data_IF_514556220533
#
_entry.id   IF_514556220533
#
_cell.length_a   1.000
_cell.length_b   1.000
_cell.length_c   1.000
_cell.angle_alpha   90.00
_cell.angle_beta   90.00
_cell.angle_gamma   90.00
#
_symmetry.space_group_name_H-M   'P 1'
#
loop_
_entity.id
_entity.type
_entity.pdbx_description
1 polymer ?
#
# COMPACT_ATOMS: atom_id res chain seq x y z
N UNK A 1 40.69 -32.86 32.24
CA UNK A 1 39.77 -32.24 31.64
C UNK A 1 39.80 -32.26 30.01
N UNK A 2 39.35 -32.98 28.75
CA UNK A 2 39.59 -33.20 27.80
C UNK A 2 39.39 -32.22 26.67
N UNK A 3 40.21 -32.02 25.84
CA UNK A 3 40.48 -30.75 24.76
C UNK A 3 39.27 -31.10 23.76
N UNK A 4 38.28 -31.12 23.81
CA UNK A 4 37.44 -30.36 22.27
C UNK A 4 37.77 -29.43 21.36
N UNK A 5 37.65 -29.86 20.42
CA UNK A 5 37.99 -29.31 19.29
C UNK A 5 36.74 -28.59 18.28
N UNK A 6 36.67 -27.33 18.15
CA UNK A 6 35.74 -26.45 17.66
C UNK A 6 35.68 -26.95 16.42
N UNK A 7 36.26 -27.27 15.36
CA UNK A 7 36.04 -27.13 13.84
C UNK A 7 34.59 -27.16 13.14
N UNK A 8 34.24 -28.11 12.90
CA UNK A 8 33.02 -28.55 12.76
C UNK A 8 31.86 -27.68 13.11
N UNK A 9 31.49 -27.38 14.32
CA UNK A 9 30.73 -26.32 14.97
C UNK A 9 30.12 -24.89 14.40
N UNK A 10 32.02 -24.56 14.01
CA UNK A 10 32.36 -23.44 13.27
C UNK A 10 31.71 -23.16 12.08
N UNK A 11 32.62 -24.61 10.92
CA UNK A 11 32.08 -24.26 9.66
C UNK A 11 30.56 -24.95 9.26
N UNK A 12 29.73 -25.52 10.47
CA UNK A 12 28.40 -25.72 10.37
C UNK A 12 27.65 -24.34 10.63
N UNK A 13 27.75 -23.54 11.35
CA UNK A 13 27.83 -22.12 11.55
C UNK A 13 28.24 -21.55 10.21
N UNK A 14 29.07 -21.34 9.74
CA UNK A 14 29.59 -20.35 8.64
C UNK A 14 29.08 -20.62 7.58
N UNK A 15 28.40 -21.96 7.15
CA UNK A 15 27.85 -22.69 6.09
C UNK A 15 26.30 -22.26 5.99
N UNK A 16 26.00 -22.11 7.32
CA UNK A 16 24.66 -21.40 7.60
C UNK A 16 24.20 -20.13 7.21
N UNK A 17 25.20 -18.95 7.24
CA UNK A 17 25.20 -17.81 7.26
C UNK A 17 25.93 -17.62 5.67
N UNK A 18 26.11 -18.03 5.10
CA UNK A 18 26.88 -18.05 3.66
C UNK A 18 25.56 -18.31 3.09
N UNK A 19 24.77 -18.99 3.11
CA UNK A 19 23.42 -19.69 2.47
C UNK A 19 22.82 -19.13 2.41
N UNK A 20 22.36 -18.24 3.65
CA UNK A 20 21.51 -16.62 4.11
C UNK A 20 22.00 -15.75 3.25
N UNK A 21 23.37 -15.58 2.90
CA UNK A 21 23.73 -14.74 2.00
C UNK A 21 24.00 -14.53 0.56
N UNK A 22 23.64 -15.56 0.42
CA UNK A 22 23.94 -16.06 -1.54
C UNK A 22 23.10 -15.23 -1.95
N UNK A 23 23.82 -14.67 -3.55
CA UNK A 23 22.87 -13.38 -3.89
C UNK A 23 23.25 -12.00 -3.57
N UNK A 24 23.91 -12.03 -2.49
CA UNK A 24 24.64 -10.60 -2.20
C UNK A 24 25.48 -10.25 -2.92
N UNK A 25 26.28 -8.62 -3.05
CA UNK A 25 27.24 -8.20 -3.99
C UNK A 25 28.42 -8.22 -3.24
N UNK A 26 29.60 -8.68 -4.09
CA UNK A 26 31.20 -8.33 -3.10
C UNK A 26 31.78 -9.33 -2.45
N UNK A 27 32.15 -8.86 -1.44
CA UNK A 27 32.70 -9.80 0.07
C UNK A 27 31.53 -9.78 0.92
N UNK A 28 30.35 -9.30 0.50
CA UNK A 28 29.47 -9.80 1.81
C UNK A 28 28.85 -11.26 1.34
N UNK A 29 28.79 -11.88 -0.04
CA UNK A 29 28.30 -12.91 -0.30
C UNK A 29 29.52 -14.04 -0.28
N UNK A 30 30.74 -13.81 -0.03
CA UNK A 30 31.71 -15.18 0.70
C UNK A 30 32.53 -15.01 1.82
N UNK A 31 33.31 -13.50 2.76
CA UNK A 31 33.22 -13.11 3.87
C UNK A 31 32.68 -13.06 4.72
N UNK A 32 33.14 -13.89 5.95
CA UNK A 32 31.87 -14.38 6.85
C UNK A 32 31.89 -13.22 7.60
N UNK A 33 32.60 -12.93 7.90
CA UNK A 33 32.61 -11.43 9.06
C UNK A 33 31.34 -10.23 8.37
N UNK A 34 31.69 -9.97 6.68
CA UNK A 34 31.01 -9.28 5.88
C UNK A 34 29.39 -9.83 5.78
N UNK A 35 29.29 -11.14 5.57
CA UNK A 35 28.17 -11.65 5.18
C UNK A 35 27.14 -12.02 7.16
N UNK A 36 27.99 -11.99 7.45
CA UNK A 36 26.78 -11.78 9.33
C UNK A 36 25.97 -10.67 8.95
N UNK A 37 27.16 -9.68 9.55
CA UNK A 37 26.24 -8.31 9.44
C UNK A 37 25.64 -8.03 8.34
N UNK A 38 26.03 -8.53 6.67
CA UNK A 38 24.98 -8.12 6.26
C UNK A 38 23.38 -8.12 6.23
N UNK A 39 23.70 -10.19 6.46
CA UNK A 39 22.46 -10.94 6.73
C UNK A 39 21.43 -10.17 7.96
N UNK A 40 21.93 -9.67 9.28
CA UNK A 40 21.39 -9.29 10.44
C UNK A 40 20.82 -8.25 9.96
N UNK A 41 21.96 -7.12 9.04
CA UNK A 41 20.96 -5.95 8.68
C UNK A 41 19.31 -6.23 7.68
N UNK A 42 19.84 -6.73 6.84
CA UNK A 42 18.49 -7.41 5.62
C UNK A 42 17.72 -8.35 7.09
N UNK A 43 17.63 -8.74 7.52
CA UNK A 43 16.81 -9.24 8.62
C UNK A 43 15.71 -8.73 9.28
N UNK A 44 16.59 -7.23 9.96
CA UNK A 44 16.06 -6.11 10.55
C UNK A 44 14.99 -5.38 9.54
N UNK A 45 15.62 -4.89 8.24
CA UNK A 45 14.68 -4.56 7.27
C UNK A 45 13.56 -5.40 6.99
N UNK A 46 13.82 -6.41 6.58
CA UNK A 46 12.78 -7.53 6.12
C UNK A 46 11.40 -7.75 6.96
N UNK A 47 12.08 -7.40 8.45
CA UNK A 47 10.73 -7.17 9.19
C UNK A 47 9.79 -5.93 9.06
N UNK A 48 11.00 -4.54 9.30
CA UNK A 48 10.45 -3.54 9.16
C UNK A 48 9.41 -3.58 7.77
N UNK A 49 10.05 -3.86 6.81
CA UNK A 49 9.15 -3.60 5.47
C UNK A 49 8.37 -4.12 5.30
N UNK A 50 7.99 -5.69 6.23
CA UNK A 50 6.79 -6.22 5.77
C UNK A 50 5.78 -5.41 6.98
N UNK A 51 5.83 -4.64 7.50
CA UNK A 51 4.53 -3.81 8.30
C UNK A 51 4.72 -2.55 7.12
N UNK A 52 6.01 -1.53 6.64
CA UNK A 52 5.69 -1.34 5.55
C UNK A 52 4.77 -1.29 4.47
N UNK A 53 5.11 -2.25 3.95
CA UNK A 53 4.01 -3.49 2.81
C UNK A 53 2.76 -2.99 3.08
N UNK A 54 2.45 -3.36 4.09
CA UNK A 54 0.78 -3.17 3.85
C UNK A 54 0.33 -1.32 3.77
N UNK A 55 1.27 -0.34 4.65
CA UNK A 55 0.83 0.88 4.21
C UNK A 55 1.26 1.26 2.48
N UNK A 56 2.27 0.58 2.26
CA UNK A 56 2.60 1.20 0.60
C UNK A 56 1.89 0.20 -0.13
N UNK A 57 0.69 -0.72 -0.04
CA UNK A 57 -0.08 -0.91 -0.89
C UNK A 57 -1.70 -0.01 -0.55
N UNK A 58 -1.76 0.08 0.37
CA UNK A 58 -3.34 0.56 1.11
C UNK A 58 -2.54 2.26 0.35
N UNK A 59 -1.42 3.11 0.08
CA UNK A 59 -1.52 4.18 -0.62
C UNK A 59 -1.60 4.47 -1.83
N UNK A 60 -0.75 3.31 -2.76
CA UNK A 60 -1.28 2.53 -4.07
C UNK A 60 -2.74 2.49 -4.22
N UNK A 61 -3.72 1.81 -3.63
CA UNK A 61 -5.11 1.69 -3.67
C UNK A 61 -5.09 2.71 -3.69
N UNK A 62 -4.96 4.34 -2.75
CA UNK A 62 -5.88 5.14 -2.89
C UNK A 62 -5.49 6.32 -4.06
N UNK A 63 -4.33 5.88 -4.23
CA UNK A 63 -3.79 6.38 -5.85
C UNK A 63 -4.38 6.32 -6.98
N UNK A 64 -4.96 4.80 -7.15
CA UNK A 64 -5.75 4.79 -8.34
C UNK A 64 -7.22 4.84 -7.78
N UNK A 65 -7.67 4.57 -7.10
CA UNK A 65 -9.28 4.87 -7.00
C UNK A 65 -9.04 6.53 -7.37
N UNK A 66 -8.01 7.19 -6.62
CA UNK A 66 -8.18 8.48 -7.00
C UNK A 66 -8.14 8.78 -8.67
N UNK A 67 -7.29 8.44 -9.34
CA UNK A 67 -7.50 8.62 -10.58
C UNK A 67 -8.71 8.29 -11.31
N UNK A 68 -9.45 7.12 -10.87
CA UNK A 68 -10.35 6.89 -11.63
C UNK A 68 -11.85 7.40 -11.19
N UNK A 69 -11.91 8.28 -9.86
CA UNK A 69 -12.84 8.95 -9.11
C UNK A 69 -12.57 10.66 -10.12
N UNK A 70 -11.60 10.85 -10.23
CA UNK A 70 -11.18 12.22 -10.89
C UNK A 70 -11.85 12.09 -12.41
N UNK A 71 -11.96 11.16 -13.13
CA UNK A 71 -12.66 10.94 -14.16
C UNK A 71 -13.97 11.44 -14.34
N UNK A 72 -14.53 11.30 -13.42
CA UNK A 72 -16.06 11.38 -12.89
C UNK A 72 -16.11 12.64 -11.94
N UNK A 73 -15.27 13.73 -12.25
CA UNK A 73 -15.25 14.93 -11.37
C UNK A 73 -14.95 14.72 -9.66
N UNK A 74 -15.11 13.53 -9.14
CA UNK A 74 -15.12 13.75 -7.29
C UNK A 74 -13.57 13.51 -6.93
N UNK A 75 -13.68 13.83 -6.11
CA UNK A 75 -12.79 13.62 -5.20
C UNK A 75 -12.36 12.71 -4.86
N UNK A 76 -11.23 11.28 -4.08
CA UNK A 76 -11.11 10.40 -3.20
C UNK A 76 -12.14 11.11 -1.95
N UNK A 77 -11.56 11.91 -1.36
CA UNK A 77 -12.07 12.41 0.08
C UNK A 77 -13.46 12.08 0.04
N UNK A 78 -13.86 13.00 -0.93
CA UNK A 78 -15.57 12.94 -1.07
C UNK A 78 -16.38 11.39 -1.48
N UNK A 79 -15.52 11.09 -2.49
CA UNK A 79 -15.95 9.56 -2.72
C UNK A 79 -16.49 8.85 -1.48
N UNK A 80 -15.09 8.68 -0.46
CA UNK A 80 -15.00 7.76 0.56
C UNK A 80 -15.92 8.17 1.66
N UNK A 81 -16.51 9.66 1.77
CA UNK A 81 -17.62 9.65 2.28
C UNK A 81 -18.91 9.30 1.58
N UNK A 82 -19.36 9.65 0.91
CA UNK A 82 -20.54 8.86 -0.15
C UNK A 82 -20.47 7.70 0.08
N UNK A 83 -19.44 6.67 -0.11
CA UNK A 83 -19.69 5.27 0.48
C UNK A 83 -20.06 5.50 1.59
N UNK A 84 -19.41 5.48 2.49
CA UNK A 84 -20.04 5.38 3.98
C UNK A 84 -21.08 5.80 4.21
N UNK A 85 -21.45 6.83 3.62
CA UNK A 85 -23.20 7.05 3.97
C UNK A 85 -23.93 6.48 3.04
N UNK A 86 -23.50 5.86 2.42
CA UNK A 86 -24.34 4.69 1.48
C UNK A 86 -24.93 3.63 1.90
N UNK A 87 -23.68 2.75 2.88
CA UNK A 87 -23.74 2.09 4.07
C UNK A 87 -22.94 1.05 3.42
N UNK A 88 -22.01 1.40 2.28
CA UNK A 88 -21.25 0.45 1.20
C UNK A 88 -20.08 0.16 1.98
N UNK A 89 -20.21 -0.66 2.72
CA UNK A 89 -18.57 -1.33 3.55
C UNK A 89 -17.29 -1.92 2.55
N UNK A 90 -16.75 -1.22 1.13
CA UNK A 90 -16.00 -1.45 0.68
C UNK A 90 -14.37 -1.40 0.61
N UNK A 91 -13.71 -2.67 0.65
CA UNK A 91 -12.38 -2.72 0.95
C UNK A 91 -11.52 -1.90 0.00
N UNK A 92 -10.60 -0.88 0.09
CA UNK A 92 -9.90 -0.29 -0.67
C UNK A 92 -9.39 -0.85 -2.22
N UNK A 93 -8.56 -2.16 -1.49
CA UNK A 93 -8.24 -2.98 -2.42
C UNK A 93 -9.12 -3.70 -3.79
N UNK A 94 -10.36 -3.49 -3.29
CA UNK A 94 -11.42 -4.32 -3.93
C UNK A 94 -11.66 -2.82 -4.70
N UNK A 95 -11.70 -2.03 -4.06
CA UNK A 95 -12.23 -0.58 -4.73
C UNK A 95 -11.26 -0.30 -6.27
N UNK A 96 -10.01 -0.50 -5.29
CA UNK A 96 -8.84 -0.05 -6.76
C UNK A 96 -9.06 -1.08 -7.79
N UNK A 97 -9.67 -2.28 -8.28
CA UNK A 97 -9.21 -3.60 -8.11
C UNK A 97 -10.45 -2.88 -9.53
N UNK A 98 -11.79 -2.78 -9.08
CA UNK A 98 -13.30 -2.45 -9.63
C UNK A 98 -12.94 -1.41 -10.66
N UNK A 99 -12.22 -0.39 -10.02
CA UNK A 99 -11.74 0.65 -10.94
C UNK A 99 -10.68 0.57 -11.89
N UNK A 100 -9.90 -0.93 -12.12
CA UNK A 100 -8.87 -0.63 -13.15
C UNK A 100 -9.47 -2.28 -14.19
N UNK A 101 -10.36 -3.02 -13.76
CA UNK A 101 -10.80 -4.02 -14.38
C UNK A 101 -12.25 -3.95 -15.17
N UNK A 102 -12.97 -3.03 -14.08
CA UNK A 102 -14.34 -2.99 -14.50
C UNK A 102 -14.86 -1.15 -14.56
N UNK A 103 -14.68 -0.73 -15.28
CA UNK A 103 -15.05 0.72 -15.42
C UNK A 103 -17.10 1.13 -14.88
N UNK A 104 -17.41 -0.08 -15.85
CA UNK A 104 -18.53 0.28 -15.92
C UNK A 104 -19.31 0.01 -14.73
N UNK A 105 -19.21 -0.63 -13.94
CA UNK A 105 -19.45 -1.51 -12.25
C UNK A 105 -18.85 -0.01 -11.31
N UNK A 106 -17.37 0.59 -11.26
CA UNK A 106 -17.10 1.55 -10.78
C UNK A 106 -17.58 2.69 -10.87
N UNK A 107 -18.44 2.88 -12.16
CA UNK A 107 -19.18 4.66 -12.27
C UNK A 107 -20.56 4.51 -11.61
N UNK A 108 -21.27 3.16 -11.54
CA UNK A 108 -22.22 3.21 -10.77
C UNK A 108 -21.84 2.97 -9.33
N UNK A 109 -20.79 2.77 -8.64
CA UNK A 109 -20.25 3.05 -7.84
C UNK A 109 -19.99 4.70 -7.28
N UNK A 110 -19.62 5.15 -8.12
CA UNK A 110 -19.41 6.56 -8.06
C UNK A 110 -20.29 7.53 -8.24
N UNK A 111 -21.98 7.23 -8.75
CA UNK A 111 -23.16 7.85 -9.15
C UNK A 111 -24.04 7.53 -7.36
N UNK A 112 -23.92 6.64 -6.98
CA UNK A 112 -24.43 6.40 -5.68
C UNK A 112 -23.51 6.67 -4.83
N UNK A 113 -22.70 7.07 -4.60
CA UNK A 113 -21.94 7.93 -3.87
C UNK A 113 -22.18 9.38 -3.88
N UNK A 114 -22.15 9.95 -5.54
CA UNK A 114 -22.71 10.99 -5.41
C UNK A 114 -24.02 11.47 -5.16
N UNK A 115 -25.34 10.49 -5.42
CA UNK A 115 -26.98 10.46 -4.38
C UNK A 115 -26.52 10.86 -3.11
N UNK A 116 -25.99 9.71 -2.32
CA UNK A 116 -25.15 10.21 -0.66
C UNK A 116 -24.48 11.25 -0.50
N UNK A 117 -23.91 12.46 -1.01
CA UNK A 117 -23.28 13.32 -0.91
C UNK A 117 -24.68 14.63 -1.07
N UNK A 118 -25.90 14.41 -1.33
CA UNK A 118 -26.50 15.23 -2.10
C UNK A 118 -27.01 16.06 -0.77
N UNK A 119 -26.74 15.46 0.84
CA UNK A 119 -26.92 16.66 2.21
C UNK A 119 -26.20 17.71 1.74
N UNK A 120 -24.67 17.90 1.28
CA UNK A 120 -23.45 18.66 1.17
C UNK A 120 -24.22 19.78 0.18
N UNK A 121 -25.66 19.83 -0.64
CA UNK A 121 -26.12 21.02 -1.50
C UNK A 121 -26.95 21.72 -0.04
N UNK A 122 -27.33 21.10 1.06
CA UNK A 122 -28.10 21.81 2.11
C UNK A 122 -26.98 22.39 3.02
N UNK A 123 -25.87 22.66 2.69
CA UNK A 123 -25.06 22.70 3.80
C UNK A 123 -24.59 24.53 3.89
N UNK A 124 -24.36 24.99 4.89
CA UNK A 124 -24.10 26.74 4.97
C UNK A 124 -22.92 27.00 3.97
N UNK A 125 -21.90 26.36 3.26
CA UNK A 125 -21.11 27.15 2.67
C UNK A 125 -21.77 26.91 1.04
N UNK A 126 -21.62 28.17 0.79
CA UNK A 126 -21.39 28.18 -1.17
C UNK A 126 -20.72 26.93 -1.52
N UNK A 127 -21.28 26.19 -2.90
CA UNK A 127 -20.35 25.95 -3.60
C UNK A 127 -19.19 24.52 -3.18
N UNK A 128 -20.23 23.95 -1.86
CA UNK A 128 -19.35 22.69 -1.05
C UNK A 128 -19.59 21.89 -2.29
N UNK A 129 -20.38 21.52 -2.69
CA UNK A 129 -20.99 20.19 -3.82
C UNK A 129 -20.21 20.54 -5.30
N UNK A 130 -20.38 21.84 -5.56
CA UNK A 130 -19.40 21.76 -6.77
C UNK A 130 -17.77 22.00 -6.67
N UNK A 131 -17.13 22.57 -5.69
CA UNK A 131 -15.88 22.11 -5.36
C UNK A 131 -15.89 21.04 -5.21
N UNK A 132 -16.73 20.13 -4.81
CA UNK A 132 -16.51 18.29 -4.47
C UNK A 132 -16.77 17.46 -5.83
N UNK A 133 -17.43 18.22 -6.64
CA UNK A 133 -17.68 17.40 -8.21
C UNK A 133 -17.12 17.90 -8.86
N UNK A 134 -16.17 18.55 -9.01
CA UNK A 134 -15.64 19.24 -10.30
C UNK A 134 -16.30 19.80 -11.51
N UNK A 135 -17.21 20.63 -10.77
CA UNK A 135 -18.47 21.24 -11.84
C UNK A 135 -17.64 22.73 -11.80
N UNK A 136 -16.78 22.89 -12.57
CA UNK A 136 -15.91 24.19 -13.01
C UNK A 136 -17.45 25.03 -12.93
N UNK A 137 -17.44 26.03 -12.05
CA UNK A 137 -18.58 27.34 -12.36
C UNK A 137 -18.33 27.57 -13.38
N UNK A 138 -19.23 27.82 -14.49
CA UNK A 138 -19.37 28.31 -15.30
C UNK A 138 -19.20 29.82 -15.56
N UNK A 139 -18.31 30.98 -15.49
CA UNK A 139 -18.18 32.23 -15.46
C UNK A 139 -18.17 32.51 -16.59
#
# INVERSE_FOLDING_TARGET
MARVKRGVTSHAKHKKVLKAAKGFYGRRKNTIRAAKAAVDRSKQFATRDRRAKKRNFRALWIQRINAGVREHGLTYARFIDGLNKAGIEVDRKVLSDIAIHEPEAFTALVEQAKTALAYIKDGQFPNAYERAVGEKQAA
#
